data_IF_975972158042
#
_entry.id   IF_975972158042
#
_cell.length_a   1.000
_cell.length_b   1.000
_cell.length_c   1.000
_cell.angle_alpha   90.00
_cell.angle_beta   90.00
_cell.angle_gamma   90.00
#
_symmetry.space_group_name_H-M   'P 1'
#
loop_
_entity.id
_entity.type
_entity.pdbx_description
1 polymer ?
#
# COMPACT_ATOMS: atom_id res chain seq x y z
N UNK A 1 -18.45 -13.57 -20.90
CA UNK A 1 -18.06 -12.44 -20.12
C UNK A 1 -18.04 -13.14 -18.60
N UNK A 2 -17.03 -13.57 -18.49
CA UNK A 2 -16.33 -13.97 -16.78
C UNK A 2 -16.29 -13.03 -15.86
N UNK A 3 -17.76 -12.72 -15.19
CA UNK A 3 -17.97 -12.16 -13.80
C UNK A 3 -16.83 -12.58 -13.15
N UNK A 4 -15.65 -12.16 -12.65
CA UNK A 4 -14.95 -12.20 -12.09
C UNK A 4 -15.18 -11.47 -10.47
N UNK A 5 -14.73 -12.39 -9.23
CA UNK A 5 -15.75 -12.21 -8.18
C UNK A 5 -14.02 -11.93 -7.18
N UNK A 6 -14.05 -10.65 -6.32
CA UNK A 6 -13.49 -10.72 -5.16
C UNK A 6 -13.45 -12.07 -4.44
N UNK A 7 -12.26 -12.69 -3.97
CA UNK A 7 -12.32 -14.12 -3.39
C UNK A 7 -11.82 -13.97 -2.03
N UNK A 8 -11.83 -12.46 -1.51
CA UNK A 8 -12.28 -12.12 -0.33
C UNK A 8 -13.26 -11.68 0.33
N UNK A 9 -14.01 -10.90 -0.28
CA UNK A 9 -15.41 -10.02 -0.15
C UNK A 9 -16.97 -10.73 -1.00
N UNK A 10 -16.47 -11.96 -2.08
CA UNK A 10 -17.57 -11.92 -2.99
C UNK A 10 -17.85 -11.05 -3.89
N UNK A 11 -17.64 -9.58 -4.02
CA UNK A 11 -17.96 -8.41 -4.60
C UNK A 11 -17.55 -8.16 -6.21
N UNK A 12 -18.51 -8.47 -6.95
CA UNK A 12 -18.08 -8.28 -8.62
C UNK A 12 -16.63 -7.52 -8.70
N UNK A 13 -15.88 -8.29 -9.83
CA UNK A 13 -14.57 -7.18 -9.91
C UNK A 13 -14.99 -6.99 -11.44
N UNK A 14 -15.79 -5.62 -11.15
CA UNK A 14 -16.17 -4.34 -12.59
C UNK A 14 -14.67 -4.50 -12.86
N UNK A 15 -14.61 -4.76 -14.51
CA UNK A 15 -13.12 -3.59 -15.04
C UNK A 15 -13.28 -2.51 -15.34
N UNK A 16 -13.75 -1.23 -14.35
CA UNK A 16 -13.78 0.09 -14.74
C UNK A 16 -12.53 0.91 -13.94
N UNK A 17 -12.26 1.76 -14.26
CA UNK A 17 -11.45 2.87 -13.76
C UNK A 17 -11.26 3.18 -12.39
N UNK A 18 -11.62 2.70 -11.36
CA UNK A 18 -11.12 2.44 -9.88
C UNK A 18 -10.13 1.63 -9.86
N UNK A 19 -9.41 1.19 -10.56
CA UNK A 19 -8.44 -0.12 -10.57
C UNK A 19 -6.93 0.38 -11.08
N UNK A 20 -6.34 1.82 -10.97
CA UNK A 20 -5.11 2.48 -11.43
C UNK A 20 -4.30 1.90 -9.64
N UNK A 21 -4.73 2.17 -8.92
CA UNK A 21 -4.09 1.82 -7.45
C UNK A 21 -3.54 0.05 -7.50
N UNK A 22 -5.10 -0.51 -7.72
CA UNK A 22 -4.99 -1.99 -7.75
C UNK A 22 -3.58 -2.73 -8.38
N UNK A 23 -3.68 -2.25 -9.47
CA UNK A 23 -3.36 -3.18 -10.41
C UNK A 23 -1.43 -2.72 -9.77
N UNK A 24 -0.95 -1.39 -9.62
CA UNK A 24 0.08 -1.04 -8.84
C UNK A 24 0.55 -1.58 -7.87
N UNK A 25 -0.24 -1.53 -7.32
CA UNK A 25 -0.18 -2.17 -5.26
C UNK A 25 -0.14 -3.87 -5.55
N UNK A 26 -0.51 -4.93 -6.60
CA UNK A 26 -0.44 -5.78 -7.27
C UNK A 26 0.97 -6.33 -7.50
N UNK A 27 1.15 -5.70 -8.12
CA UNK A 27 2.87 -5.72 -8.91
C UNK A 27 3.32 -5.69 -7.69
N UNK A 28 3.70 -4.78 -6.68
CA UNK A 28 4.40 -4.29 -5.38
C UNK A 28 4.22 -5.21 -4.53
N UNK A 29 3.16 -5.97 -4.28
CA UNK A 29 2.77 -6.99 -3.58
C UNK A 29 2.56 -8.68 -4.07
N UNK A 30 3.00 -8.58 -5.73
CA UNK A 30 3.26 -9.97 -6.09
C UNK A 30 2.22 -10.93 -5.77
N UNK A 31 0.96 -10.38 -5.75
CA UNK A 31 -0.02 -11.56 -4.88
C UNK A 31 -1.32 -11.21 -6.46
N UNK A 32 -1.28 -12.91 -6.86
CA UNK A 32 -1.72 -13.70 -7.83
C UNK A 32 -3.45 -13.55 -7.07
N UNK A 33 -4.09 -13.03 -6.43
CA UNK A 33 -5.09 -13.15 -5.80
C UNK A 33 -6.37 -12.32 -6.80
N UNK A 34 -7.24 -12.64 -6.85
CA UNK A 34 -8.60 -11.67 -7.52
C UNK A 34 -9.19 -11.77 -6.34
N UNK A 35 -8.36 -10.45 -5.56
CA UNK A 35 -8.97 -9.55 -4.14
C UNK A 35 -9.65 -8.31 -5.57
N UNK A 36 -10.62 -7.93 -4.72
CA UNK A 36 -10.95 -5.87 -5.18
C UNK A 36 -9.68 -5.08 -4.54
N UNK A 37 -10.07 -3.60 -5.15
CA UNK A 37 -9.28 -2.96 -4.39
C UNK A 37 -9.07 -2.30 -3.02
N UNK A 38 -10.48 -2.08 -2.20
CA UNK A 38 -10.65 -2.04 -0.68
C UNK A 38 -10.12 -3.27 0.18
N UNK A 39 -10.35 -4.96 -0.36
CA UNK A 39 -9.46 -5.76 0.53
C UNK A 39 -8.39 -5.94 -0.17
N UNK A 40 -7.62 -5.14 -1.27
CA UNK A 40 -6.22 -5.25 -1.21
C UNK A 40 -5.48 -4.40 -0.11
N UNK A 41 -6.32 -3.00 -0.29
CA UNK A 41 -5.94 -2.01 0.74
C UNK A 41 -6.01 -2.17 2.01
N UNK A 42 -7.03 -3.05 2.50
CA UNK A 42 -7.40 -3.48 4.11
C UNK A 42 -6.45 -4.24 4.41
N UNK A 43 -5.48 -5.64 3.50
CA UNK A 43 -4.74 -6.64 3.85
C UNK A 43 -3.54 -5.75 4.10
N UNK A 44 -2.66 -4.63 3.50
CA UNK A 44 -2.29 -3.84 3.35
C UNK A 44 -2.10 -3.07 4.65
N UNK A 45 -3.11 -2.13 4.90
CA UNK A 45 -3.05 -1.73 5.89
C UNK A 45 -2.94 -2.71 7.80
N UNK A 46 -3.87 -3.75 7.37
CA UNK A 46 -3.34 -4.66 8.33
C UNK A 46 -1.92 -5.14 8.94
N UNK A 47 -0.96 -5.50 7.30
CA UNK A 47 0.23 -5.66 7.65
C UNK A 47 1.24 -4.61 8.15
N UNK A 48 1.33 -3.46 7.29
CA UNK A 48 1.51 -1.97 8.06
C UNK A 48 1.42 -1.97 9.17
N UNK A 49 -0.12 -2.58 10.42
CA UNK A 49 -0.13 -2.00 11.78
C UNK A 49 0.48 -3.41 12.40
N UNK A 50 1.09 -4.56 11.96
CA UNK A 50 1.88 -5.53 12.44
C UNK A 50 2.89 -5.37 12.61
N UNK A 51 3.92 -4.51 11.45
CA UNK A 51 5.18 -4.37 11.24
C UNK A 51 5.73 -3.40 13.00
N UNK A 52 4.46 -2.31 12.10
CA UNK A 52 4.64 -1.30 13.68
C UNK A 52 4.44 -1.84 15.31
N UNK A 53 3.43 -2.73 15.23
CA UNK A 53 3.33 -3.89 16.17
C UNK A 53 4.56 -4.68 16.66
N UNK A 54 6.22 -4.69 15.90
CA UNK A 54 6.93 -5.88 16.00
C UNK A 54 6.55 -7.40 15.83
N UNK A 55 5.28 -7.71 15.15
CA UNK A 55 4.89 -8.86 15.34
C UNK A 55 5.69 -9.43 13.77
N UNK A 56 5.57 -8.88 12.90
CA UNK A 56 6.30 -9.44 11.71
C UNK A 56 7.52 -8.71 11.42
N UNK A 57 8.38 -8.92 10.61
CA UNK A 57 9.69 -7.96 10.05
C UNK A 57 9.15 -6.98 8.66
N UNK A 58 9.48 -5.98 8.91
CA UNK A 58 9.23 -4.81 7.30
C UNK A 58 9.68 -5.82 6.03
N UNK A 59 8.42 -6.18 5.61
CA UNK A 59 8.52 -7.14 4.17
C UNK A 59 8.05 -6.11 3.39
N UNK A 60 8.17 -4.73 3.36
CA UNK A 60 7.58 -3.90 2.69
C UNK A 60 8.58 -2.75 2.38
N UNK A 61 9.85 -3.12 2.95
CA UNK A 61 11.01 -2.72 2.32
C UNK A 61 11.72 -3.13 1.34
N UNK A 62 11.66 -1.80 0.45
CA UNK A 62 12.66 -2.00 -1.01
C UNK A 62 14.22 -1.18 -1.16
N UNK A 63 14.98 -2.63 -1.16
CA UNK A 63 16.24 -2.58 -1.35
C UNK A 63 16.83 -1.54 -2.11
N UNK A 64 16.02 -1.59 -3.17
CA UNK A 64 16.11 -0.77 -4.89
C UNK A 64 15.32 0.41 -4.93
N UNK A 65 14.99 0.75 -3.98
CA UNK A 65 13.90 2.21 -3.79
C UNK A 65 13.99 3.04 -5.04
N UNK A 66 13.51 2.74 -6.09
CA UNK A 66 13.88 3.56 -7.63
C UNK A 66 12.52 4.94 -7.07
N UNK A 67 13.54 6.41 -7.15
CA UNK A 67 12.92 7.52 -7.00
C UNK A 67 11.75 7.78 -8.10
N UNK A 68 11.36 6.78 -9.21
CA UNK A 68 10.85 7.30 -10.38
C UNK A 68 9.45 6.87 -10.75
N UNK A 69 8.89 5.96 -9.72
CA UNK A 69 7.52 6.05 -8.90
C UNK A 69 6.89 6.10 -7.70
N UNK A 70 6.21 7.38 -6.99
CA UNK A 70 5.31 7.32 -6.04
C UNK A 70 4.01 7.46 -6.59
N UNK A 71 3.27 6.25 -5.60
CA UNK A 71 1.94 6.24 -5.93
C UNK A 71 0.82 7.41 -5.26
N UNK A 72 0.44 8.11 -5.76
CA UNK A 72 -0.72 8.70 -4.40
C UNK A 72 -1.44 7.91 -4.46
N UNK A 73 -2.05 7.97 -2.95
CA UNK A 73 -3.04 7.53 -2.47
C UNK A 73 -1.89 5.86 -1.66
N UNK A 74 -0.90 5.80 -2.22
CA UNK A 74 -0.27 4.28 -1.72
C UNK A 74 1.15 5.17 -0.15
N UNK A 75 1.94 5.75 -1.63
CA UNK A 75 3.23 6.18 -0.68
C UNK A 75 3.03 8.05 0.08
N UNK A 76 1.94 8.72 -0.74
CA UNK A 76 1.62 10.02 -0.31
C UNK A 76 0.33 9.94 -0.78
N UNK A 77 -0.52 11.44 -0.20
CA UNK A 77 -1.63 12.16 -1.02
C UNK A 77 -1.64 14.13 -0.60
N UNK A 78 -2.09 14.59 -1.37
CA UNK A 78 -1.87 15.88 -1.50
C UNK A 78 -3.32 16.56 -0.41
N UNK A 79 -2.04 17.36 0.24
CA UNK A 79 -2.72 17.91 1.91
C UNK A 79 -2.24 19.61 1.64
N UNK A 80 -3.60 20.43 1.43
CA UNK A 80 -2.68 21.75 0.51
C UNK A 80 -2.09 22.11 0.04
N UNK A 81 -1.77 21.20 -0.86
CA UNK A 81 -1.07 21.65 -2.47
C UNK A 81 0.40 20.95 -1.75
N UNK A 82 0.38 20.48 -0.81
CA UNK A 82 1.68 20.14 -0.21
C UNK A 82 1.64 18.54 0.05
N UNK A 83 2.52 17.61 -0.98
CA UNK A 83 2.87 16.34 -0.80
C UNK A 83 2.87 15.68 0.74
N UNK A 84 2.34 14.44 1.26
CA UNK A 84 2.07 13.84 2.72
C UNK A 84 2.44 12.74 2.51
N UNK A 85 3.66 12.40 2.76
CA UNK A 85 3.82 11.16 2.69
C UNK A 85 3.11 10.12 3.88
N UNK A 86 2.91 8.57 3.20
CA UNK A 86 2.37 8.02 4.79
C UNK A 86 3.29 6.52 5.35
N UNK A 87 2.71 6.26 6.13
CA UNK A 87 3.43 5.03 6.80
C UNK A 87 3.91 3.99 6.27
N UNK A 88 3.15 3.96 4.66
CA UNK A 88 3.73 2.62 3.68
C UNK A 88 5.16 3.10 3.30
N UNK A 89 5.19 4.45 2.67
CA UNK A 89 6.14 5.35 2.21
C UNK A 89 7.69 4.81 3.45
N UNK A 90 7.26 5.45 4.04
CA UNK A 90 8.15 5.07 5.25
C UNK A 90 8.65 3.68 5.93
N UNK A 91 7.40 2.72 5.83
CA UNK A 91 7.97 1.47 5.61
C UNK A 91 8.63 1.06 4.63
N UNK A 92 8.64 1.11 3.32
CA UNK A 92 9.15 1.01 2.22
C UNK A 92 10.96 1.53 2.29
N UNK A 93 11.18 3.01 3.02
CA UNK A 93 12.23 3.30 2.75
C UNK A 93 13.14 2.31 4.07
N UNK A 94 12.70 1.56 4.50
CA UNK A 94 13.13 0.71 5.34
C UNK A 94 13.77 1.29 6.52
N UNK A 95 14.10 2.60 7.01
CA UNK A 95 14.54 2.74 8.11
C UNK A 95 14.05 4.47 8.61
N UNK A 96 13.86 4.56 10.18
CA UNK A 96 13.49 5.87 10.56
C UNK A 96 15.17 6.98 10.20
N UNK A 97 14.21 7.92 9.79
CA UNK A 97 15.07 9.36 9.73
C UNK A 97 15.38 9.92 10.77
N UNK A 98 14.58 9.81 11.99
CA UNK A 98 14.47 10.60 13.32
C UNK A 98 14.11 12.17 13.24
N UNK A 99 13.33 12.14 12.23
CA UNK A 99 12.91 13.79 11.61
C UNK A 99 11.54 13.52 12.29
N UNK A 100 10.92 12.89 13.25
CA UNK A 100 9.54 13.19 14.11
C UNK A 100 8.47 12.91 13.36
N UNK A 101 8.23 12.60 12.32
CA UNK A 101 7.40 12.70 10.95
C UNK A 101 6.30 12.47 11.36
N UNK A 102 4.80 12.87 11.20
CA UNK A 102 3.69 12.85 11.02
C UNK A 102 3.22 11.68 11.09
N UNK A 103 3.50 10.73 10.05
CA UNK A 103 3.01 9.24 9.38
C UNK A 103 4.36 8.43 9.98
N UNK A 104 5.46 8.52 10.52
CA UNK A 104 6.42 7.86 11.43
C UNK A 104 5.92 6.41 11.85
N UNK A 105 6.26 5.52 11.44
CA UNK A 105 5.69 3.86 11.66
C UNK A 105 6.86 3.71 12.90
N UNK A 106 7.52 4.18 13.04
CA UNK A 106 8.75 3.30 14.13
C UNK A 106 8.88 4.13 15.65
N UNK A 107 7.45 5.10 15.64
CA UNK A 107 7.16 6.55 16.77
C UNK A 107 6.56 5.32 17.95
#
# INVERSE_FOLDING_TARGET
>A
MTNQVCSRCGSYLITDSQNYLVNDIKEELKSESNTCGKCSKEELELKIELIKAGQIDNILKDPKWNKKKLLENLDYYLENGLMVFTEYFHLKKGYCCKNNCRHCPYN
#
